data_IF_390190703210
#
_entry.id   IF_390190703210
#
_cell.length_a   1.000
_cell.length_b   1.000
_cell.length_c   1.000
_cell.angle_alpha   90.00
_cell.angle_beta   90.00
_cell.angle_gamma   90.00
#
_symmetry.space_group_name_H-M   'P 1'
#
loop_
_entity.id
_entity.type
_entity.pdbx_description
1 polymer ?
#
# COMPACT_ATOMS: atom_id res chain seq x y z
N UNK A 1 -9.43 -9.51 15.06
CA UNK A 1 -8.84 -7.65 15.38
C UNK A 1 -8.78 -7.08 14.37
N UNK A 2 -9.17 -7.33 12.47
CA UNK A 2 -9.36 -6.14 11.99
C UNK A 2 -10.99 -5.75 12.15
N UNK A 3 -11.83 -6.47 12.66
CA UNK A 3 -13.33 -5.69 13.04
C UNK A 3 -13.29 -5.23 14.13
N UNK A 4 -12.48 -4.88 14.84
CA UNK A 4 -11.94 -4.53 16.13
C UNK A 4 -11.83 -3.11 16.02
N UNK A 5 -10.82 -3.05 15.36
CA UNK A 5 -9.96 -1.65 14.42
C UNK A 5 -10.92 -0.86 13.75
N UNK A 6 -11.57 -2.03 12.58
CA UNK A 6 -12.72 -1.00 12.07
C UNK A 6 -13.76 -0.30 12.69
N UNK A 7 -14.25 -0.72 13.93
CA UNK A 7 -15.16 0.08 15.12
C UNK A 7 -14.63 1.38 15.71
N UNK A 8 -12.92 1.78 15.93
CA UNK A 8 -12.57 2.44 16.31
C UNK A 8 -11.85 3.51 16.10
N UNK A 9 -11.59 4.54 16.09
CA UNK A 9 -10.76 5.80 15.73
C UNK A 9 -9.55 5.49 14.89
N UNK A 10 -8.98 4.31 14.84
CA UNK A 10 -8.14 3.75 13.53
C UNK A 10 -8.40 3.36 12.34
N UNK A 11 -10.26 3.74 12.74
CA UNK A 11 -11.25 3.10 11.14
C UNK A 11 -10.74 4.13 10.02
N UNK A 12 -10.97 3.81 9.16
CA UNK A 12 -10.75 4.58 7.85
C UNK A 12 -11.40 3.60 6.74
N UNK A 13 -11.89 4.27 5.41
CA UNK A 13 -12.18 3.78 4.43
C UNK A 13 -11.23 2.88 3.64
N UNK A 14 -10.08 2.88 3.26
CA UNK A 14 -9.25 2.27 3.06
C UNK A 14 -9.14 0.50 4.16
N UNK A 15 -8.93 0.83 5.70
CA UNK A 15 -9.12 -0.09 6.55
C UNK A 15 -10.12 -1.27 6.03
N UNK A 16 -11.45 -0.77 5.86
CA UNK A 16 -12.52 -1.32 5.73
C UNK A 16 -12.66 -2.14 4.54
N UNK A 17 -12.10 -1.53 3.07
CA UNK A 17 -12.09 -1.57 1.82
C UNK A 17 -10.97 -2.74 1.96
N UNK A 18 -9.44 -2.31 2.14
CA UNK A 18 -8.80 -3.05 1.63
C UNK A 18 -8.17 -4.44 3.01
N UNK A 19 -8.25 -3.84 4.20
CA UNK A 19 -8.13 -4.98 5.31
C UNK A 19 -8.54 -6.50 5.01
N UNK A 20 -10.05 -6.45 4.79
CA UNK A 20 -10.35 -7.66 4.48
C UNK A 20 -9.44 -8.82 3.30
N UNK A 21 -9.05 -8.16 1.88
CA UNK A 21 -8.11 -8.81 1.18
C UNK A 21 -6.71 -8.78 1.61
N UNK A 22 -6.39 -7.66 2.70
CA UNK A 22 -4.95 -8.00 2.61
C UNK A 22 -4.57 -8.75 4.16
N UNK A 23 -5.41 -9.57 4.39
CA UNK A 23 -5.14 -10.61 5.09
C UNK A 23 -5.34 -12.01 4.39
N UNK A 24 -5.85 -11.95 3.38
CA UNK A 24 -5.93 -12.80 2.08
C UNK A 24 -4.63 -13.12 1.51
N UNK A 25 -4.41 -14.67 0.94
CA UNK A 25 -3.42 -15.07 0.75
C UNK A 25 -2.83 -14.75 -0.95
N UNK A 26 -4.24 -14.66 -1.93
CA UNK A 26 -4.13 -13.68 -3.16
C UNK A 26 -5.53 -13.84 -3.54
N UNK A 27 -5.88 -12.50 -2.97
CA UNK A 27 -6.87 -11.85 -3.27
C UNK A 27 -7.09 -11.72 -4.72
N UNK A 28 -8.31 -11.41 -5.24
CA UNK A 28 -8.32 -10.57 -6.69
C UNK A 28 -8.07 -9.37 -6.81
N UNK A 29 -6.94 -8.80 -7.58
CA UNK A 29 -6.85 -7.91 -7.91
C UNK A 29 -7.88 -6.52 -8.20
N UNK A 30 -8.61 -5.68 -7.08
CA UNK A 30 -9.16 -4.23 -7.71
C UNK A 30 -8.39 -3.60 -8.15
N UNK A 31 -7.44 -3.37 -7.91
CA UNK A 31 -6.16 -2.77 -8.34
C UNK A 31 -4.79 -3.16 -8.02
N UNK A 32 -3.81 -2.50 -8.59
CA UNK A 32 -2.59 -3.69 -8.53
C UNK A 32 -1.63 -2.86 -8.12
N UNK A 33 -0.25 -3.30 -7.34
CA UNK A 33 0.50 -3.02 -7.00
C UNK A 33 1.07 -1.97 -7.52
N UNK A 34 1.79 -2.01 -9.12
CA UNK A 34 2.18 -1.00 -9.85
C UNK A 34 1.29 0.05 -10.53
N UNK A 35 -0.25 -0.07 -10.05
CA UNK A 35 -1.20 1.41 -9.57
C UNK A 35 -0.72 2.46 -8.82
N UNK A 36 -0.54 1.92 -7.48
CA UNK A 36 0.12 2.81 -6.89
C UNK A 36 1.68 2.74 -6.53
N UNK A 37 2.82 2.06 -7.27
CA UNK A 37 3.98 2.43 -7.84
C UNK A 37 3.30 3.78 -8.48
N UNK A 38 3.03 4.07 -9.86
CA UNK A 38 3.21 5.47 -10.71
C UNK A 38 2.72 6.36 -9.78
N UNK A 39 1.10 5.92 -9.44
CA UNK A 39 0.12 7.40 -8.66
C UNK A 39 1.07 8.09 -7.90
N UNK A 40 2.12 6.96 -6.47
CA UNK A 40 2.61 8.12 -5.81
C UNK A 40 3.83 8.47 -6.68
N UNK A 41 4.68 7.96 -7.39
CA UNK A 41 5.89 8.43 -8.23
C UNK A 41 4.69 9.63 -8.88
N UNK A 42 3.89 10.03 -9.30
CA UNK A 42 3.17 11.47 -9.73
C UNK A 42 2.94 12.22 -8.48
N UNK A 43 2.53 11.98 -7.55
CA UNK A 43 2.17 12.45 -6.11
C UNK A 43 3.85 13.14 -5.83
N UNK A 44 4.92 12.17 -5.45
CA UNK A 44 6.03 13.04 -5.22
C UNK A 44 6.58 14.01 -6.14
N UNK A 45 6.46 13.56 -7.81
CA UNK A 45 7.07 14.90 -8.56
C UNK A 45 5.73 16.03 -8.24
N UNK A 46 4.80 15.94 -8.40
CA UNK A 46 4.51 17.31 -8.11
C UNK A 46 4.67 17.91 -6.55
N UNK A 47 4.69 17.30 -5.39
CA UNK A 47 6.04 17.67 -4.17
C UNK A 47 6.84 18.37 -4.83
N UNK A 48 8.04 17.96 -5.50
CA UNK A 48 9.32 18.05 -5.79
C UNK A 48 8.79 19.56 -6.29
N UNK A 49 8.11 19.93 -7.38
CA UNK A 49 7.89 20.84 -8.42
C UNK A 49 6.80 21.82 -7.34
N UNK A 50 6.45 21.69 -6.54
CA UNK A 50 5.77 22.57 -5.36
C UNK A 50 6.78 22.83 -3.84
N UNK A 51 7.82 22.23 -3.86
CA UNK A 51 8.89 22.03 -2.91
C UNK A 51 7.74 21.68 -1.64
N UNK A 52 7.00 20.73 -1.75
CA UNK A 52 6.23 20.39 -0.45
C UNK A 52 6.96 19.12 -0.06
N UNK A 53 7.43 19.11 1.60
CA UNK A 53 7.97 17.84 2.32
C UNK A 53 6.56 16.62 2.14
N UNK A 54 6.52 15.23 1.53
CA UNK A 54 6.20 14.26 1.55
C UNK A 54 6.76 12.94 2.44
N UNK A 55 7.06 13.20 3.22
CA UNK A 55 7.69 12.02 3.82
C UNK A 55 6.78 10.72 4.03
N UNK A 56 5.16 10.65 3.73
CA UNK A 56 4.49 9.47 4.01
C UNK A 56 4.13 9.00 2.77
N UNK A 57 4.15 9.81 1.68
CA UNK A 57 3.69 9.60 0.35
C UNK A 57 5.27 8.53 -0.21
N UNK A 58 6.22 9.53 -0.01
CA UNK A 58 7.38 8.57 -0.14
C UNK A 58 8.00 7.40 0.36
N UNK A 59 7.41 7.27 1.86
CA UNK A 59 7.80 5.48 2.49
C UNK A 59 6.66 4.98 1.85
N UNK A 60 5.30 5.25 1.56
CA UNK A 60 4.74 4.54 0.80
C UNK A 60 5.15 3.95 -1.04
N UNK A 61 5.73 5.12 -1.50
CA UNK A 61 5.72 4.59 -2.52
C UNK A 61 7.05 3.57 -2.60
N UNK A 62 7.98 3.81 -1.34
CA UNK A 62 9.22 2.65 -1.42
C UNK A 62 8.59 1.01 -0.67
N UNK A 63 7.28 1.00 -0.20
CA UNK A 63 6.84 -0.32 0.21
C UNK A 63 5.95 -0.36 -0.75
N UNK A 64 5.66 -0.33 -2.12
CA UNK A 64 4.63 -0.24 -3.01
C UNK A 64 5.91 -0.96 -3.99
N UNK A 65 6.84 -0.25 -4.10
CA UNK A 65 8.24 -0.52 -4.86
C UNK A 65 8.56 -1.88 -4.69
N UNK A 66 8.58 -1.92 -3.59
CA UNK A 66 9.67 -3.45 -3.09
C UNK A 66 9.00 -4.40 -2.90
N UNK A 67 7.39 -4.20 -3.03
CA UNK A 67 6.56 -5.52 -3.42
C UNK A 67 6.39 -5.52 -5.07
N UNK A 68 6.43 -4.26 -6.01
CA UNK A 68 6.47 -4.63 -7.32
C UNK A 68 7.88 -5.16 -7.57
N UNK A 69 9.14 -4.66 -6.95
CA UNK A 69 10.55 -5.07 -7.58
C UNK A 69 10.67 -6.59 -7.13
N UNK A 70 9.76 -7.33 -6.20
CA UNK A 70 9.78 -9.10 -6.00
C UNK A 70 9.02 -10.20 -6.88
N UNK A 71 8.57 -8.84 -7.96
CA UNK A 71 7.43 -9.65 -9.08
C UNK A 71 5.81 -9.58 -8.84
N UNK A 72 5.44 -9.11 -7.67
CA UNK A 72 4.20 -8.71 -7.24
C UNK A 72 3.79 -7.30 -7.50
N UNK A 73 3.80 -7.41 -8.66
CA UNK A 73 3.23 -5.77 -9.45
C UNK A 73 1.96 -6.24 -9.77
N UNK A 74 1.72 -7.07 -10.38
CA UNK A 74 0.10 -7.17 -10.74
C UNK A 74 -1.03 -7.63 -9.70
N UNK A 75 -0.39 -8.14 -8.08
CA UNK A 75 -1.21 -8.65 -7.30
C UNK A 75 -1.94 -7.43 -6.68
N UNK A 76 -3.04 -7.63 -6.00
CA UNK A 76 -3.84 -6.42 -5.37
C UNK A 76 -2.92 -5.65 -4.73
N UNK A 77 -3.56 -4.10 -4.61
CA UNK A 77 -2.59 -3.18 -3.68
C UNK A 77 -3.11 -3.44 -2.47
N UNK A 78 -3.83 -4.16 -2.09
CA UNK A 78 -3.68 -4.40 0.01
C UNK A 78 -2.73 -5.58 0.18
N UNK A 79 -1.73 -6.15 -0.79
CA UNK A 79 -0.10 -7.00 -1.02
C UNK A 79 0.75 -6.24 -0.51
N UNK A 80 0.41 -4.49 -0.04
CA UNK A 80 1.32 -4.30 0.15
C UNK A 80 1.64 -4.94 1.32
N UNK A 81 1.20 -5.43 2.50
CA UNK A 81 1.56 -5.77 3.30
C UNK A 81 2.41 -6.91 3.25
N UNK A 82 3.44 -7.22 2.09
CA UNK A 82 3.98 -8.41 1.85
C UNK A 82 5.24 -7.41 2.09
N UNK A 83 5.60 -6.49 1.86
CA UNK A 83 6.58 -5.42 1.98
C UNK A 83 6.77 -5.36 3.99
N UNK A 84 5.86 -5.50 4.73
CA UNK A 84 6.20 -5.64 6.31
C UNK A 84 6.44 -6.99 6.39
N UNK A 85 5.71 -8.24 6.10
CA UNK A 85 6.26 -9.55 5.89
C UNK A 85 7.82 -9.70 5.99
N UNK A 86 8.17 -9.31 4.76
CA UNK A 86 9.93 -9.44 3.96
C UNK A 86 10.53 -8.67 5.09
N UNK A 87 10.13 -7.43 5.54
CA UNK A 87 11.12 -6.88 6.76
C UNK A 87 11.00 -8.04 7.92
N UNK A 88 9.96 -8.63 8.38
CA UNK A 88 10.20 -9.49 9.80
C UNK A 88 10.21 -10.94 9.57
N UNK A 89 11.04 -10.79 8.10
CA UNK A 89 11.93 -12.37 7.81
C UNK A 89 10.34 -13.30 7.80
N UNK A 90 9.60 -13.24 6.81
CA UNK A 90 8.30 -13.66 6.75
C UNK A 90 8.17 -13.93 5.11
#
# INVERSE_FOLDING_TARGET
MLDILSGTSASSWMLKDRGPRMIMDNPEAFTTVDIFVKDLGIVLEAGRETKAALPFAALAHQLFLSVSGRGDGQVDDSQVIRAYRAFNGE
#
